data_IF_712273159560
#
_entry.id   IF_712273159560
#
_cell.length_a   1.000
_cell.length_b   1.000
_cell.length_c   1.000
_cell.angle_alpha   90.00
_cell.angle_beta   90.00
_cell.angle_gamma   90.00
#
_symmetry.space_group_name_H-M   'P 1'
#
loop_
_entity.id
_entity.type
_entity.pdbx_description
1 polymer ?
#
# COMPACT_ATOMS: atom_id res chain seq x y z
N UNK A 1 21.27 -9.07 -0.08
CA UNK A 1 20.36 -10.20 -1.13
C UNK A 1 18.80 -9.86 -1.33
N UNK A 2 17.85 -10.67 -2.11
CA UNK A 2 16.53 -9.90 -2.16
C UNK A 2 15.58 -10.28 -0.35
N UNK A 3 15.12 -8.74 0.10
CA UNK A 3 14.91 -9.24 0.84
C UNK A 3 13.16 -10.09 1.09
N UNK A 4 12.47 -10.57 2.41
CA UNK A 4 11.63 -11.16 2.44
C UNK A 4 10.47 -10.45 1.65
N UNK A 5 9.63 -11.04 1.03
CA UNK A 5 8.74 -10.26 0.42
C UNK A 5 7.37 -10.28 1.49
N UNK A 6 7.39 -8.79 2.44
CA UNK A 6 6.78 -9.30 3.38
C UNK A 6 6.46 -7.86 3.71
N UNK A 7 5.58 -7.60 5.02
CA UNK A 7 5.19 -5.74 5.15
C UNK A 7 5.18 -4.98 4.30
N UNK A 8 3.84 -5.33 3.44
CA UNK A 8 3.34 -4.20 2.67
C UNK A 8 2.40 -2.87 3.30
N UNK A 9 3.46 -2.22 2.65
CA UNK A 9 3.05 -0.39 2.85
C UNK A 9 2.60 0.53 1.84
N UNK A 10 1.91 1.02 2.21
CA UNK A 10 1.75 2.29 1.47
C UNK A 10 2.70 3.58 1.75
N UNK A 11 3.19 4.07 0.71
CA UNK A 11 3.53 5.46 1.00
C UNK A 11 3.28 6.41 0.13
N UNK A 12 3.12 7.70 0.92
CA UNK A 12 3.10 8.97 0.12
C UNK A 12 4.29 10.09 0.06
N UNK A 13 4.24 10.43 -1.27
CA UNK A 13 5.26 11.84 -1.78
C UNK A 13 3.93 12.90 -2.06
N UNK A 14 4.40 14.56 -1.30
CA UNK A 14 3.76 15.18 -2.16
C UNK A 14 4.41 16.65 -2.64
N UNK A 15 5.77 15.33 -3.71
CA UNK A 15 6.75 16.54 -3.57
C UNK A 15 7.89 16.02 -5.30
N UNK A 16 6.89 15.24 -5.59
CA UNK A 16 7.00 14.57 -6.81
C UNK A 16 7.79 13.15 -6.92
N UNK A 17 7.85 12.64 -5.79
CA UNK A 17 8.45 11.67 -5.32
C UNK A 17 10.08 11.63 -4.79
N UNK A 18 10.25 12.86 -4.57
CA UNK A 18 11.61 13.15 -3.70
C UNK A 18 11.61 12.72 -2.55
N UNK A 19 10.53 12.99 -1.78
CA UNK A 19 10.23 12.62 -0.38
C UNK A 19 9.41 11.31 0.34
N UNK A 20 9.65 10.22 0.80
CA UNK A 20 8.59 10.15 1.36
C UNK A 20 7.68 9.86 2.56
N UNK A 21 7.68 10.82 3.51
CA UNK A 21 7.47 11.26 4.86
C UNK A 21 6.33 9.92 5.94
N UNK A 22 5.45 9.46 5.04
CA UNK A 22 4.41 8.50 5.11
C UNK A 22 4.71 6.97 4.52
N UNK A 23 4.78 6.43 5.80
CA UNK A 23 5.01 4.87 5.20
C UNK A 23 3.88 4.01 6.40
N UNK A 24 2.56 3.13 6.28
CA UNK A 24 1.92 2.69 6.81
C UNK A 24 1.75 1.22 6.33
N UNK A 25 1.97 0.35 6.99
CA UNK A 25 1.56 -1.00 6.60
C UNK A 25 0.11 -1.76 6.50
N UNK A 26 0.13 -2.17 5.50
CA UNK A 26 -1.21 -2.90 4.97
C UNK A 26 -1.54 -4.50 5.38
N UNK A 27 0.04 -5.05 5.17
CA UNK A 27 -0.08 -6.32 5.50
C UNK A 27 1.19 -6.84 5.77
N UNK A 28 0.97 -6.68 7.51
CA UNK A 28 2.67 -7.47 8.06
C UNK A 28 2.83 -8.23 7.62
N UNK A 29 2.08 -9.67 7.21
CA UNK A 29 2.39 -10.93 6.55
C UNK A 29 3.38 -10.91 5.69
N UNK A 30 3.43 -12.44 4.82
CA UNK A 30 4.38 -12.64 3.42
C UNK A 30 2.60 -11.84 2.72
N UNK A 31 3.36 -11.03 1.57
CA UNK A 31 2.75 -10.21 0.61
C UNK A 31 4.14 -9.65 -0.71
N UNK A 32 3.62 -10.10 -1.74
CA UNK A 32 4.08 -10.02 -3.17
C UNK A 32 3.70 -9.14 -3.99
N UNK A 33 3.14 -9.37 -5.31
CA UNK A 33 2.69 -8.34 -6.18
C UNK A 33 1.86 -7.23 -5.51
N UNK A 34 1.67 -6.42 -5.59
CA UNK A 34 0.70 -5.63 -5.61
C UNK A 34 0.09 -3.87 -6.28
N UNK A 35 -0.83 -3.68 -6.63
CA UNK A 35 -1.04 -2.60 -7.91
C UNK A 35 -2.37 -1.41 -6.80
N UNK A 36 -1.94 -0.32 -7.47
CA UNK A 36 -2.53 0.36 -6.83
C UNK A 36 -3.96 0.99 -8.10
N UNK A 37 -5.48 1.81 -7.41
CA UNK A 37 -6.18 2.79 -8.31
C UNK A 37 -7.08 3.09 -7.55
N UNK A 38 -7.02 4.80 -8.32
CA UNK A 38 -8.06 5.48 -7.47
C UNK A 38 -9.66 5.11 -7.94
N UNK A 39 -10.71 5.16 -6.91
CA UNK A 39 -11.79 5.02 -7.21
C UNK A 39 -12.56 6.41 -7.49
N UNK A 40 -13.85 5.95 -8.39
CA UNK A 40 -14.90 8.01 -8.61
C UNK A 40 -15.13 8.66 -6.83
N UNK A 41 -15.29 7.57 -6.16
CA UNK A 41 -15.33 8.49 -4.69
C UNK A 41 -14.06 8.95 -3.75
N UNK A 42 -12.81 8.78 -4.90
CA UNK A 42 -11.60 9.18 -4.11
C UNK A 42 -10.90 8.42 -2.74
N UNK A 43 -11.54 7.14 -2.95
CA UNK A 43 -10.73 6.37 -1.96
C UNK A 43 -9.65 5.79 -2.63
N UNK A 44 -8.44 4.88 -2.48
CA UNK A 44 -7.72 3.82 -3.00
C UNK A 44 -7.90 3.18 -2.31
N UNK A 45 -7.79 2.24 -3.99
CA UNK A 45 -7.44 -0.16 -3.53
C UNK A 45 -6.53 -0.25 -4.09
N UNK A 46 -6.03 -0.76 -2.76
CA UNK A 46 -4.11 -1.60 -3.42
C UNK A 46 -4.86 -3.25 -3.49
N UNK A 47 -5.30 -3.60 -4.68
CA UNK A 47 -4.46 -4.78 -4.92
C UNK A 47 -3.40 -5.40 -4.53
N UNK A 48 -3.69 -6.96 -4.29
CA UNK A 48 -2.26 -7.61 -3.56
C UNK A 48 -2.08 -9.25 -3.63
N UNK A 49 -1.11 -9.54 -3.50
CA UNK A 49 -0.72 -10.96 -3.50
C UNK A 49 -0.64 -11.29 -1.86
N UNK A 50 -0.86 -12.03 -0.96
CA UNK A 50 -1.01 -12.16 0.28
C UNK A 50 -0.52 -13.90 0.25
N UNK A 51 -0.51 -13.84 1.38
CA UNK A 51 0.29 -15.73 1.35
C UNK A 51 -0.47 -16.79 0.66
N UNK A 52 -1.56 -16.54 0.71
CA UNK A 52 -2.53 -17.79 0.18
C UNK A 52 -3.31 -17.17 -1.07
N UNK A 53 -3.55 -16.13 -1.40
CA UNK A 53 -4.67 -15.53 -1.57
C UNK A 53 -4.34 -13.30 -2.16
N UNK A 54 -4.89 -13.28 -3.07
CA UNK A 54 -5.33 -12.14 -3.58
C UNK A 54 -6.05 -11.32 -2.87
N UNK A 55 -5.64 -10.41 -2.13
CA UNK A 55 -6.49 -9.35 -1.50
C UNK A 55 -6.59 -8.11 -1.59
N UNK A 56 -8.03 -7.32 -1.84
CA UNK A 56 -7.95 -5.85 -1.68
C UNK A 56 -7.90 -5.05 -0.55
N UNK A 57 -6.95 -4.36 0.08
CA UNK A 57 -6.94 -2.81 0.81
C UNK A 57 -8.02 -1.71 0.01
N UNK A 58 -8.38 -1.38 1.22
CA UNK A 58 -9.21 0.26 0.30
C UNK A 58 -9.33 0.93 1.57
N UNK A 59 -8.79 2.10 1.17
CA UNK A 59 -8.70 3.23 2.03
C UNK A 59 -8.63 4.41 1.42
N UNK A 60 -8.24 6.07 2.25
CA UNK A 60 -8.18 7.15 1.84
C UNK A 60 -6.86 7.83 2.79
N UNK A 61 -7.12 9.32 2.20
CA UNK A 61 -5.79 9.77 2.68
C UNK A 61 -5.93 10.11 4.12
N UNK A 62 -7.44 10.61 4.77
CA UNK A 62 -7.19 10.52 6.11
C UNK A 62 -6.73 9.37 7.20
N UNK A 63 -6.68 8.01 6.28
CA UNK A 63 -6.07 6.93 6.98
C UNK A 63 -5.03 6.47 6.59
N UNK A 64 -4.44 7.03 5.91
CA UNK A 64 -2.87 7.71 5.62
C UNK A 64 -1.87 8.89 6.78
N UNK A 65 -2.51 9.55 7.09
CA UNK A 65 -1.88 10.55 7.33
C UNK A 65 -2.27 10.95 9.10
N UNK A 66 -3.25 9.95 9.53
CA UNK A 66 -3.71 9.90 10.69
C UNK A 66 -2.65 9.26 11.79
#
# INVERSE_FOLDING_TARGET
GRGKRQNLSIQLSRDDGKTWPVNKTVEPGASAYSDLAVLPDGSVICLYEAKDKIKVARFNLEWLTD
#
